data_IF_739528925073
#
_entry.id   IF_739528925073
#
_cell.length_a   1.000
_cell.length_b   1.000
_cell.length_c   1.000
_cell.angle_alpha   90.00
_cell.angle_beta   90.00
_cell.angle_gamma   90.00
#
_symmetry.space_group_name_H-M   'P 1'
#
loop_
_entity.id
_entity.type
_entity.pdbx_description
1 polymer ?
#
# COMPACT_ATOMS: atom_id res chain seq x y z
N UNK A 1 -5.57 -28.41 8.02
CA UNK A 1 -5.63 -27.07 8.09
C UNK A 1 -3.99 -26.52 9.24
N UNK A 2 -3.19 -25.79 8.49
CA UNK A 2 -2.39 -25.18 9.21
C UNK A 2 -2.39 -23.91 10.52
N UNK A 3 -1.29 -24.73 11.61
CA UNK A 3 -1.73 -23.15 12.62
C UNK A 3 -0.95 -22.79 12.03
N UNK A 4 -1.40 -21.55 13.17
CA UNK A 4 -0.67 -19.79 13.09
C UNK A 4 1.12 -20.28 13.24
N UNK A 5 1.20 -20.33 14.24
CA UNK A 5 2.59 -21.10 14.47
C UNK A 5 3.51 -21.29 13.34
N UNK A 6 2.79 -22.36 12.59
CA UNK A 6 3.21 -23.26 11.56
C UNK A 6 3.33 -22.71 10.32
N UNK A 7 2.64 -21.31 10.13
CA UNK A 7 2.15 -20.51 8.56
C UNK A 7 3.87 -19.54 8.68
N UNK A 8 4.60 -18.96 10.28
CA UNK A 8 5.74 -18.35 9.71
C UNK A 8 7.06 -19.24 9.20
N UNK A 9 6.73 -20.61 10.06
CA UNK A 9 7.56 -21.49 9.89
C UNK A 9 7.33 -22.09 8.08
N UNK A 10 6.40 -21.83 7.59
CA UNK A 10 6.27 -22.88 6.63
C UNK A 10 6.85 -21.75 5.40
N UNK A 11 6.93 -20.29 5.56
CA UNK A 11 6.75 -18.90 4.73
C UNK A 11 8.77 -19.20 5.52
N UNK A 12 9.11 -19.59 6.20
CA UNK A 12 10.87 -19.53 6.53
C UNK A 12 11.16 -20.94 5.29
N UNK A 13 10.34 -22.03 5.15
CA UNK A 13 10.76 -22.49 4.80
C UNK A 13 10.62 -22.85 2.67
N UNK A 14 10.12 -22.20 2.16
CA UNK A 14 9.90 -21.97 1.60
C UNK A 14 10.83 -20.39 0.67
N UNK A 15 11.49 -20.17 1.93
CA UNK A 15 12.17 -19.15 1.34
C UNK A 15 13.71 -19.45 1.22
N UNK A 16 13.93 -20.71 2.11
CA UNK A 16 14.81 -21.51 2.09
C UNK A 16 14.92 -22.68 0.72
N UNK A 17 13.85 -22.84 0.38
CA UNK A 17 13.73 -23.36 -0.83
C UNK A 17 13.81 -22.92 -2.34
N UNK A 18 14.10 -21.68 -2.21
CA UNK A 18 13.91 -20.80 -3.31
C UNK A 18 15.24 -19.89 -3.12
N UNK A 19 16.23 -20.32 -4.47
CA UNK A 19 16.73 -19.16 -4.63
C UNK A 19 16.64 -17.45 -4.77
N UNK A 20 16.86 -16.82 -4.14
CA UNK A 20 16.17 -15.11 -4.17
C UNK A 20 17.61 -14.34 -4.00
N UNK A 21 17.81 -13.30 -4.77
CA UNK A 21 19.09 -12.51 -4.97
C UNK A 21 18.68 -11.30 -5.41
N UNK A 22 19.06 -10.10 -4.83
CA UNK A 22 18.53 -9.25 -5.42
C UNK A 22 19.48 -7.99 -4.73
N UNK A 23 20.55 -7.41 -5.92
CA UNK A 23 21.37 -6.79 -5.93
C UNK A 23 21.35 -5.43 -6.30
N UNK A 24 21.98 -4.55 -5.87
CA UNK A 24 21.71 -3.25 -6.42
C UNK A 24 23.03 -2.97 -7.60
N UNK A 25 22.48 -2.19 -8.89
CA UNK A 25 23.75 -2.06 -10.13
C UNK A 25 23.43 -0.72 -10.31
N UNK A 26 24.68 -0.32 -11.02
CA UNK A 26 24.14 0.76 -12.25
C UNK A 26 23.39 0.89 -12.96
N UNK A 27 22.89 2.10 -13.15
CA UNK A 27 21.65 3.13 -13.35
C UNK A 27 20.86 2.27 -15.14
N UNK A 28 22.44 2.29 -16.04
CA UNK A 28 22.99 2.26 -17.45
C UNK A 28 23.34 0.38 -17.35
N UNK A 29 23.35 -0.10 -16.37
CA UNK A 29 23.48 -1.75 -16.69
C UNK A 29 22.43 -2.49 -16.25
N UNK A 30 21.22 -1.59 -15.77
CA UNK A 30 19.65 -2.95 -15.87
C UNK A 30 19.53 -3.04 -17.26
N UNK A 31 19.32 -4.24 -17.47
CA UNK A 31 18.72 -5.24 -18.62
C UNK A 31 17.76 -5.04 -19.05
N UNK A 32 17.71 -4.83 -20.40
CA UNK A 32 16.21 -3.90 -20.98
C UNK A 32 16.01 -2.66 -20.50
N UNK A 33 16.35 -2.02 -19.62
CA UNK A 33 16.19 -0.50 -19.21
C UNK A 33 17.13 0.09 -19.85
N UNK A 34 16.62 1.28 -20.10
CA UNK A 34 17.08 2.87 -20.87
C UNK A 34 17.38 4.27 -20.39
N UNK A 35 17.86 5.01 -20.30
CA UNK A 35 17.26 6.35 -20.69
C UNK A 35 17.13 6.87 -21.59
N UNK A 36 16.16 7.54 -21.66
CA UNK A 36 15.60 7.93 -23.39
C UNK A 36 16.65 9.64 -23.45
N UNK A 37 17.01 9.49 -24.75
CA UNK A 37 18.03 10.60 -24.71
C UNK A 37 17.22 11.95 -24.70
N UNK A 38 16.21 12.14 -24.92
CA UNK A 38 15.64 13.56 -24.90
C UNK A 38 15.24 14.05 -23.41
N UNK A 39 14.48 12.96 -22.49
CA UNK A 39 13.57 13.31 -21.41
C UNK A 39 14.44 13.18 -20.13
N UNK A 40 15.74 11.81 -20.45
CA UNK A 40 16.06 11.38 -19.75
C UNK A 40 15.32 10.49 -18.48
N UNK A 41 13.96 9.96 -19.34
CA UNK A 41 13.25 9.27 -18.21
C UNK A 41 13.61 7.61 -18.21
N UNK A 42 13.09 6.86 -17.68
CA UNK A 42 14.07 5.72 -17.31
C UNK A 42 12.30 4.88 -18.03
N UNK A 43 12.72 4.01 -19.01
CA UNK A 43 11.76 3.28 -19.73
C UNK A 43 12.84 1.99 -20.51
N UNK A 44 11.13 0.67 -20.44
CA UNK A 44 12.21 -0.39 -21.09
C UNK A 44 11.99 -0.69 -22.15
N UNK A 45 12.64 -1.25 -23.26
CA UNK A 45 12.85 -0.97 -24.49
C UNK A 45 11.39 -1.95 -25.11
N UNK A 46 10.69 -3.11 -24.20
CA UNK A 46 9.32 -3.63 -24.86
C UNK A 46 8.38 -2.05 -24.95
N UNK A 47 8.89 -1.41 -24.70
CA UNK A 47 7.48 -0.46 -24.08
C UNK A 47 6.52 -1.00 -23.13
N UNK A 48 6.71 -1.73 -22.73
CA UNK A 48 5.49 -2.63 -21.45
C UNK A 48 5.96 -2.08 -20.05
N UNK A 49 5.40 -2.43 -19.17
CA UNK A 49 6.09 -2.17 -17.82
C UNK A 49 5.53 -0.92 -17.36
N UNK A 50 6.63 -0.01 -16.46
CA UNK A 50 6.62 1.18 -16.05
C UNK A 50 7.30 2.23 -16.63
N UNK A 51 7.11 3.45 -16.19
CA UNK A 51 8.50 4.29 -16.30
C UNK A 51 8.67 4.75 -15.34
N UNK A 52 9.69 5.65 -15.07
CA UNK A 52 10.18 6.39 -14.29
C UNK A 52 10.37 7.86 -15.10
N UNK A 53 9.70 8.68 -14.85
CA UNK A 53 9.32 10.07 -15.37
C UNK A 53 9.53 11.40 -14.22
N UNK A 54 9.45 12.66 -14.82
CA UNK A 54 9.46 14.04 -14.28
C UNK A 54 8.34 14.06 -13.75
N UNK A 55 8.07 14.47 -12.50
CA UNK A 55 6.69 16.08 -12.48
C UNK A 55 7.25 17.06 -11.99
N UNK A 56 5.97 18.22 -12.31
CA UNK A 56 5.71 19.26 -11.51
C UNK A 56 4.73 19.65 -10.68
N UNK A 57 4.87 19.31 -9.44
CA UNK A 57 3.23 19.17 -8.49
C UNK A 57 2.97 20.92 -8.01
N UNK A 58 2.36 21.86 -8.20
CA UNK A 58 1.79 22.79 -7.75
C UNK A 58 0.48 22.45 -6.60
N UNK A 59 0.25 23.08 -5.81
CA UNK A 59 -0.94 23.09 -4.58
C UNK A 59 -1.04 24.81 -4.09
N UNK A 60 -2.48 25.18 -4.03
CA UNK A 60 -2.86 26.48 -2.73
C UNK A 60 -2.69 25.97 -1.47
N UNK A 61 -2.05 24.71 -0.76
CA UNK A 61 -2.39 24.12 0.55
C UNK A 61 -0.72 23.34 1.00
N UNK A 62 -0.78 23.59 2.69
CA UNK A 62 0.69 23.14 3.11
C UNK A 62 1.59 23.89 2.97
N UNK A 63 2.89 23.60 3.93
CA UNK A 63 4.08 24.86 3.61
C UNK A 63 4.74 24.78 1.90
N UNK A 64 4.84 23.60 1.35
CA UNK A 64 5.79 23.53 0.35
C UNK A 64 5.01 23.51 -0.89
N UNK A 65 4.52 24.36 -1.48
CA UNK A 65 3.26 24.94 -2.86
C UNK A 65 3.93 24.42 -4.19
N UNK A 66 4.70 24.25 -4.02
CA UNK A 66 5.74 23.26 -5.74
C UNK A 66 6.69 22.45 -5.35
N UNK A 67 6.45 21.62 -5.83
CA UNK A 67 7.60 20.59 -5.68
C UNK A 67 8.04 19.91 -7.33
N UNK A 68 9.02 19.60 -7.31
CA UNK A 68 9.41 18.45 -8.37
C UNK A 68 10.05 16.75 -8.31
N UNK A 69 9.85 16.10 -8.36
CA UNK A 69 10.05 15.14 -8.17
C UNK A 69 10.22 13.75 -9.34
N UNK A 70 10.73 12.82 -9.19
CA UNK A 70 10.92 11.27 -10.22
C UNK A 70 9.20 10.55 -9.69
N UNK A 71 8.70 10.29 -10.27
CA UNK A 71 7.48 9.70 -10.42
C UNK A 71 7.35 8.24 -11.47
N UNK A 72 6.79 7.21 -10.79
CA UNK A 72 6.49 5.83 -11.43
C UNK A 72 4.73 6.21 -12.35
N UNK A 73 5.10 6.11 -13.78
CA UNK A 73 4.01 5.91 -14.40
C UNK A 73 3.53 4.31 -14.83
N UNK A 74 2.43 4.10 -14.40
CA UNK A 74 1.84 2.67 -14.71
C UNK A 74 0.86 2.22 -14.99
N UNK A 75 0.21 2.72 -16.30
CA UNK A 75 -1.18 2.83 -16.71
C UNK A 75 -2.40 1.24 -16.70
N UNK A 76 -1.24 0.66 -16.85
CA UNK A 76 -2.05 -1.06 -16.44
C UNK A 76 -2.65 -1.36 -15.44
N UNK A 77 -3.64 -1.54 -15.03
CA UNK A 77 -4.86 -2.03 -13.99
C UNK A 77 -4.31 -3.15 -13.75
N UNK A 78 -3.90 -3.35 -12.73
CA UNK A 78 -3.35 -5.49 -12.23
C UNK A 78 -4.68 -5.46 -11.57
N UNK A 79 -4.32 -6.57 -11.28
CA UNK A 79 -5.56 -7.50 -10.51
C UNK A 79 -4.85 -8.30 -9.20
N UNK A 80 -5.46 -7.78 -7.85
CA UNK A 80 -5.31 -7.71 -6.44
C UNK A 80 -6.08 -8.52 -6.37
N UNK A 81 -6.12 -10.12 -6.07
CA UNK A 81 -7.61 -10.74 -5.54
C UNK A 81 -7.03 -12.17 -4.55
N UNK A 82 -7.95 -12.08 -3.55
CA UNK A 82 -8.15 -13.33 -2.74
C UNK A 82 -9.45 -14.34 -2.65
N UNK A 83 -8.97 -15.07 -3.76
CA UNK A 83 -10.03 -16.18 -3.59
C UNK A 83 -10.18 -17.03 -2.21
N UNK A 84 -11.55 -17.08 -1.75
CA UNK A 84 -12.07 -17.51 -0.53
C UNK A 84 -12.61 -18.81 -0.58
N UNK A 85 -12.60 -19.83 0.02
CA UNK A 85 -13.30 -20.60 0.24
C UNK A 85 -13.95 -21.27 1.79
N UNK A 86 -15.26 -21.67 1.85
CA UNK A 86 -15.62 -22.31 3.08
C UNK A 86 -15.25 -23.70 3.52
N UNK A 87 -14.50 -24.07 4.59
CA UNK A 87 -14.50 -24.89 4.98
C UNK A 87 -15.08 -25.81 6.69
N UNK A 88 -16.08 -26.75 6.97
CA UNK A 88 -16.29 -26.97 7.73
C UNK A 88 -17.41 -25.55 8.05
N UNK A 89 -17.85 -24.57 7.52
CA UNK A 89 -18.48 -23.76 7.58
C UNK A 89 -17.58 -22.18 8.56
N UNK A 90 -16.54 -22.51 8.04
CA UNK A 90 -15.39 -21.40 8.04
C UNK A 90 -15.16 -20.93 6.75
N UNK A 91 -14.98 -19.56 6.72
CA UNK A 91 -14.16 -18.71 5.61
C UNK A 91 -12.97 -19.11 5.45
N UNK A 92 -12.47 -19.21 4.70
CA UNK A 92 -10.52 -19.43 4.29
C UNK A 92 -10.11 -18.52 3.20
N UNK A 93 -9.24 -17.72 3.31
CA UNK A 93 -8.55 -16.91 1.99
C UNK A 93 -6.97 -18.17 1.63
N UNK A 94 -7.37 -18.00 0.48
CA UNK A 94 -5.97 -18.49 -0.16
C UNK A 94 -5.20 -17.60 -0.41
N UNK A 95 -4.08 -18.00 0.40
CA UNK A 95 -2.67 -17.32 0.30
C UNK A 95 -1.83 -17.50 -0.19
N UNK A 96 -0.69 -16.74 -1.06
CA UNK A 96 0.57 -17.28 -1.40
C UNK A 96 2.16 -16.73 -0.89
N UNK A 97 3.05 -17.33 -0.85
CA UNK A 97 3.97 -16.86 -0.31
C UNK A 97 4.95 -16.44 -1.45
N UNK A 98 4.92 -15.04 -1.84
CA UNK A 98 5.44 -14.11 -2.85
C UNK A 98 6.60 -13.52 -2.64
N UNK A 99 7.63 -13.70 -3.37
CA UNK A 99 9.12 -13.06 -3.21
C UNK A 99 8.54 -11.57 -4.14
N UNK A 100 9.14 -10.36 -3.61
CA UNK A 100 9.01 -8.90 -4.20
C UNK A 100 10.50 -8.48 -3.61
N UNK A 101 11.08 -8.10 -4.79
CA UNK A 101 12.37 -7.39 -4.53
C UNK A 101 12.69 -6.46 -3.86
N UNK A 102 11.73 -5.84 -3.52
CA UNK A 102 12.14 -4.46 -2.38
C UNK A 102 11.33 -4.83 -1.23
N UNK A 103 11.13 -6.09 -0.55
CA UNK A 103 10.47 -6.36 0.28
C UNK A 103 11.58 -6.59 1.59
N UNK A 104 12.30 -6.66 2.71
CA UNK A 104 12.10 -7.06 3.91
C UNK A 104 11.28 -8.38 4.91
N UNK A 105 11.26 -9.50 4.86
CA UNK A 105 12.15 -10.24 4.44
C UNK A 105 11.35 -10.46 2.71
N UNK A 106 12.16 -10.72 1.58
CA UNK A 106 11.93 -10.61 0.29
C UNK A 106 10.45 -11.48 -0.23
N UNK A 107 10.44 -12.69 0.93
CA UNK A 107 9.58 -13.37 0.68
C UNK A 107 7.97 -12.89 1.35
N UNK A 108 7.15 -12.72 1.61
CA UNK A 108 6.33 -12.47 2.30
C UNK A 108 4.45 -13.26 1.79
N UNK A 109 3.55 -13.26 2.60
CA UNK A 109 2.09 -13.34 2.64
C UNK A 109 1.09 -12.75 1.56
N UNK A 110 1.24 -12.70 0.01
CA UNK A 110 0.63 -12.06 -0.67
C UNK A 110 -0.51 -12.40 -1.48
N UNK A 111 -1.80 -11.45 -1.92
CA UNK A 111 -3.01 -12.24 -2.09
C UNK A 111 -2.67 -13.46 -3.00
N UNK A 112 -3.92 -13.96 -2.96
CA UNK A 112 -4.21 -15.42 -4.40
C UNK A 112 -3.60 -15.43 -5.88
N UNK A 113 -3.78 -14.14 -6.26
CA UNK A 113 -3.69 -13.32 -7.30
C UNK A 113 -2.65 -11.80 -7.28
N UNK A 114 -1.55 -12.04 -7.92
CA UNK A 114 -0.93 -10.34 -7.49
C UNK A 114 -0.39 -10.45 -8.99
N UNK A 115 -1.02 -9.51 -9.97
CA UNK A 115 -0.25 -9.70 -11.46
C UNK A 115 -1.11 -8.49 -12.30
N UNK A 116 0.06 -7.71 -12.84
CA UNK A 116 -0.51 -6.63 -14.41
C UNK A 116 -0.83 -7.16 -15.28
N UNK A 117 -1.84 -6.74 -15.82
CA UNK A 117 -2.56 -7.27 -17.37
C UNK A 117 -1.29 -7.56 -18.36
N UNK A 118 0.33 -7.46 -18.12
CA UNK A 118 1.29 -7.70 -19.15
C UNK A 118 1.31 -8.74 -18.70
N UNK A 119 0.91 -9.39 -17.44
CA UNK A 119 1.62 -10.79 -16.99
C UNK A 119 0.53 -11.44 -17.06
N UNK A 120 -0.34 -11.36 -16.87
CA UNK A 120 -1.74 -12.67 -17.19
C UNK A 120 -1.88 -12.61 -18.59
N UNK A 121 -1.88 -11.72 -19.58
CA UNK A 121 -2.02 -11.93 -20.99
C UNK A 121 -0.62 -12.66 -21.48
N UNK A 122 0.18 -12.57 -20.32
CA UNK A 122 1.49 -12.91 -21.06
C UNK A 122 2.25 -12.76 -22.71
N UNK A 123 2.42 -11.36 -21.82
CA UNK A 123 3.50 -10.70 -22.89
C UNK A 123 4.74 -10.58 -22.90
N UNK A 124 4.96 -11.08 -22.06
CA UNK A 124 6.64 -11.43 -21.51
C UNK A 124 6.91 -12.80 -22.33
N UNK A 125 6.27 -13.68 -22.62
CA UNK A 125 5.86 -15.42 -22.67
C UNK A 125 6.58 -15.93 -21.55
N UNK A 126 6.34 -15.76 -20.16
CA UNK A 126 6.37 -16.11 -18.96
C UNK A 126 5.59 -16.84 -18.40
N UNK A 127 5.39 -17.78 -17.19
CA UNK A 127 4.27 -18.98 -16.83
C UNK A 127 3.17 -18.29 -16.75
N UNK A 128 2.19 -19.09 -17.06
CA UNK A 128 0.90 -18.83 -16.55
C UNK A 128 0.97 -18.41 -15.29
N UNK A 129 -0.05 -17.18 -14.35
CA UNK A 129 0.13 -16.72 -13.76
C UNK A 129 -1.20 -17.55 -12.74
N UNK A 130 -0.86 -18.31 -11.98
CA UNK A 130 -1.47 -19.16 -11.55
C UNK A 130 -2.87 -18.71 -10.76
N UNK A 131 -3.85 -19.72 -10.75
CA UNK A 131 -5.48 -19.34 -10.61
C UNK A 131 -6.48 -17.97 -10.88
N UNK A 132 -5.29 -17.11 -12.04
CA UNK A 132 -5.75 -16.28 -12.31
C UNK A 132 -7.41 -16.30 -12.95
N UNK A 133 -7.93 -17.51 -13.16
CA UNK A 133 -9.06 -17.59 -14.13
C UNK A 133 -10.47 -17.49 -13.31
N UNK A 134 -10.06 -17.56 -11.80
CA UNK A 134 -11.06 -17.04 -10.34
C UNK A 134 -11.62 -15.53 -10.80
N UNK A 135 -10.51 -15.14 -11.17
CA UNK A 135 -10.88 -13.68 -11.11
C UNK A 135 -11.20 -12.71 -12.27
N UNK A 136 -10.98 -13.26 -13.86
CA UNK A 136 -11.18 -13.01 -15.21
C UNK A 136 -12.47 -13.33 -15.80
N UNK A 137 -13.33 -14.28 -15.35
CA UNK A 137 -15.01 -14.89 -15.61
C UNK A 137 -14.60 -16.17 -16.38
N UNK A 138 -13.32 -16.96 -16.19
CA UNK A 138 -13.11 -18.24 -16.65
C UNK A 138 -13.84 -19.69 -15.44
N UNK A 139 -13.91 -19.23 -14.35
CA UNK A 139 -14.46 -20.17 -13.09
C UNK A 139 -15.45 -19.53 -12.81
N UNK A 140 -16.38 -20.38 -12.13
CA UNK A 140 -17.75 -19.96 -11.15
C UNK A 140 -17.21 -19.92 -9.71
N UNK A 141 -17.42 -18.41 -9.69
CA UNK A 141 -17.49 -17.84 -8.53
C UNK A 141 -18.31 -16.68 -7.70
N UNK A 142 -18.46 -16.66 -6.84
CA UNK A 142 -19.52 -15.89 -5.92
C UNK A 142 -18.32 -14.35 -5.45
N UNK A 143 -18.91 -13.06 -6.48
CA UNK A 143 -17.94 -11.90 -5.87
C UNK A 143 -18.40 -11.08 -4.81
N UNK A 144 -17.49 -11.33 -3.43
CA UNK A 144 -17.86 -10.71 -2.28
C UNK A 144 -17.43 -9.07 -2.07
N UNK A 145 -16.36 -8.58 -3.38
CA UNK A 145 -16.23 -7.68 -2.93
C UNK A 145 -15.20 -7.05 -4.35
N UNK A 146 -15.25 -6.14 -5.10
CA UNK A 146 -14.47 -5.81 -6.70
C UNK A 146 -14.68 -4.12 -6.37
N UNK A 147 -13.09 -3.58 -5.88
CA UNK A 147 -13.43 -1.83 -6.50
C UNK A 147 -12.05 -1.78 -7.01
N UNK A 148 -11.85 -0.66 -7.73
CA UNK A 148 -10.51 0.01 -8.08
C UNK A 148 -9.95 0.44 -6.99
N UNK A 149 -8.81 0.45 -6.48
CA UNK A 149 -8.04 1.25 -5.36
C UNK A 149 -6.76 2.28 -5.87
N UNK A 150 -6.46 2.96 -5.60
CA UNK A 150 -5.54 3.80 -5.65
C UNK A 150 -4.43 3.05 -5.37
N UNK A 151 -2.97 3.52 -5.51
CA UNK A 151 -2.01 2.99 -5.00
C UNK A 151 -0.99 4.49 -4.56
N UNK A 152 0.00 4.31 -3.81
CA UNK A 152 0.55 5.31 -3.33
C UNK A 152 0.63 6.49 -4.04
N UNK A 153 -0.40 7.53 -3.91
CA UNK A 153 -0.24 8.85 -4.97
C UNK A 153 1.30 9.86 -4.66
N UNK A 154 2.13 9.60 -3.86
CA UNK A 154 3.42 10.41 -3.48
C UNK A 154 4.27 9.57 -4.44
N UNK A 155 3.90 8.42 -5.23
CA UNK A 155 5.31 7.78 -5.81
C UNK A 155 4.30 6.99 -7.22
N UNK A 156 3.85 6.91 -7.46
CA UNK A 156 3.17 6.45 -9.15
C UNK A 156 1.98 7.64 -8.87
N UNK A 157 1.80 7.58 -10.29
CA UNK A 157 1.01 8.90 -11.12
C UNK A 157 -0.16 8.10 -11.43
N UNK A 158 -1.51 7.86 -11.30
CA UNK A 158 -3.01 7.68 -11.54
C UNK A 158 -2.73 6.41 -11.30
N UNK A 159 -2.16 5.75 -10.70
CA UNK A 159 -2.41 4.61 -10.58
C UNK A 159 -3.14 3.61 -9.73
N UNK A 160 -3.84 2.80 -10.56
CA UNK A 160 -5.24 2.01 -9.47
C UNK A 160 -4.66 0.33 -9.76
N UNK A 161 -4.90 -0.47 -9.24
CA UNK A 161 -5.24 -1.65 -9.02
C UNK A 161 -6.68 -2.06 -8.38
N UNK A 162 -6.84 -3.15 -9.26
CA UNK A 162 -8.45 -3.85 -9.65
C UNK A 162 -8.41 -4.85 -7.85
N UNK A 163 -9.12 -4.40 -7.04
CA UNK A 163 -8.87 -5.44 -5.25
C UNK A 163 -10.20 -6.06 -5.19
N UNK A 164 -9.90 -7.65 -5.60
CA UNK A 164 -11.15 -8.26 -5.62
C UNK A 164 -10.78 -9.44 -4.47
N UNK A 165 -12.17 -9.85 -3.86
CA UNK A 165 -12.48 -10.88 -3.14
C UNK A 165 -13.57 -11.99 -3.58
N UNK A 166 -12.81 -13.33 -4.27
CA UNK A 166 -14.28 -14.34 -4.69
C UNK A 166 -14.16 -15.17 -4.02
N UNK A 167 -15.31 -16.24 -4.14
CA UNK A 167 -15.67 -17.42 -3.00
C UNK A 167 -16.05 -18.26 -4.38
N UNK A 168 -15.26 -19.21 -4.09
CA UNK A 168 -15.52 -20.88 -5.08
C UNK A 168 -15.97 -22.29 -4.13
N UNK A 169 -16.93 -22.47 -4.33
CA UNK A 169 -17.38 -23.74 -3.82
C UNK A 169 -16.65 -25.07 -4.47
N UNK A 170 -16.28 -24.95 -5.76
CA UNK A 170 -15.67 -25.79 -6.79
C UNK A 170 -14.13 -26.33 -6.30
N UNK A 171 -14.01 -27.05 -6.68
CA UNK A 171 -12.20 -27.80 -6.27
C UNK A 171 -11.25 -26.88 -6.55
N UNK A 172 -10.33 -26.60 -5.40
CA UNK A 172 -9.40 -25.86 -5.86
C UNK A 172 -7.58 -26.55 -6.05
N UNK A 173 -6.81 -26.28 -7.32
CA UNK A 173 -5.58 -27.12 -7.51
C UNK A 173 -5.31 -27.00 -6.02
N UNK A 174 -4.31 -28.26 -5.44
CA UNK A 174 -3.16 -27.20 -4.10
C UNK A 174 -1.90 -26.91 -5.42
N UNK A 175 -0.67 -26.55 -4.32
CA UNK A 175 -0.05 -25.68 -4.95
C UNK A 175 1.18 -25.53 -3.14
N UNK A 176 2.08 -25.55 -3.66
CA UNK A 176 3.33 -26.00 -2.23
C UNK A 176 3.56 -24.16 -2.02
N UNK A 177 3.18 -23.25 -2.68
CA UNK A 177 3.47 -21.60 -2.69
C UNK A 177 2.18 -21.54 -1.70
N UNK A 178 1.18 -22.11 -1.37
CA UNK A 178 -0.20 -21.30 -1.30
C UNK A 178 -0.54 -21.95 -0.26
N UNK A 179 -1.28 -21.16 0.83
CA UNK A 179 -1.97 -22.27 1.86
C UNK A 179 -3.14 -21.26 2.19
N UNK A 180 -4.43 -22.54 2.73
CA UNK A 180 -5.54 -21.52 3.62
C UNK A 180 -5.52 -21.36 4.58
N UNK A 181 -6.08 -20.38 4.72
CA UNK A 181 -5.85 -18.98 6.62
C UNK A 181 -7.00 -18.87 6.57
N UNK A 182 -7.72 -18.83 7.70
CA UNK A 182 -9.00 -17.70 8.44
C UNK A 182 -8.51 -16.66 8.46
N UNK A 183 -9.51 -15.92 8.45
CA UNK A 183 -9.50 -14.45 9.01
C UNK A 183 -8.91 -14.42 10.03
N UNK A 184 -9.15 -14.92 11.06
CA UNK A 184 -8.16 -14.71 12.39
C UNK A 184 -7.09 -15.37 12.36
N UNK A 185 -6.36 -16.12 11.57
CA UNK A 185 -4.85 -16.64 11.55
C UNK A 185 -4.44 -15.29 10.72
N UNK A 186 -4.98 -14.75 9.98
CA UNK A 186 -4.56 -13.53 9.06
C UNK A 186 -4.49 -12.78 9.76
N UNK A 187 -5.69 -12.30 10.62
CA UNK A 187 -5.21 -10.77 12.04
C UNK A 187 -4.14 -11.21 12.68
N UNK A 188 -4.21 -12.57 13.73
CA UNK A 188 -2.63 -12.68 14.35
C UNK A 188 -1.29 -12.62 13.77
N UNK A 189 -1.82 -12.87 12.44
CA UNK A 189 -0.01 -12.55 11.57
C UNK A 189 0.14 -10.87 10.61
N UNK A 190 -1.05 -10.33 11.02
CA UNK A 190 -1.08 -8.69 11.67
C UNK A 190 -0.34 -8.20 12.37
N UNK A 191 -0.06 -8.69 13.71
CA UNK A 191 0.77 -8.19 14.30
C UNK A 191 2.25 -9.17 14.88
N UNK A 192 2.79 -9.11 13.44
CA UNK A 192 4.03 -10.05 12.92
C UNK A 192 4.42 -8.95 11.93
N UNK A 193 6.08 -8.39 12.43
CA UNK A 193 6.63 -7.46 11.28
C UNK A 193 6.57 -7.98 10.05
N UNK A 194 6.38 -7.76 8.93
CA UNK A 194 6.52 -7.86 7.78
C UNK A 194 6.32 -9.54 7.06
N UNK A 195 4.92 -9.83 7.44
CA UNK A 195 4.40 -10.98 7.24
C UNK A 195 4.01 -11.34 6.23
N UNK A 196 2.80 -10.30 6.53
CA UNK A 196 1.42 -10.10 4.98
C UNK A 196 2.27 -8.76 4.25
N UNK A 197 2.04 -8.72 3.19
CA UNK A 197 2.62 -8.02 1.92
C UNK A 197 1.58 -6.95 2.24
N UNK A 198 1.63 -5.39 1.47
CA UNK A 198 0.66 -4.36 0.91
C UNK A 198 -0.37 -4.81 0.45
N UNK A 199 0.00 -5.42 -0.68
CA UNK A 199 -0.89 -5.54 -1.31
C UNK A 199 -2.32 -7.14 -1.08
N UNK A 200 -1.92 -7.28 0.02
CA UNK A 200 -2.72 -8.88 0.87
C UNK A 200 -3.62 -7.90 1.73
N UNK A 201 -2.99 -6.28 2.26
CA UNK A 201 -3.47 -5.31 3.34
C UNK A 201 -4.43 -4.85 2.88
N UNK A 202 -4.39 -4.46 1.12
CA UNK A 202 -5.18 -3.69 0.51
C UNK A 202 -6.40 -4.10 0.15
N UNK A 203 -6.32 -5.51 -0.59
CA UNK A 203 -7.39 -6.27 -0.73
C UNK A 203 -8.55 -6.56 0.82
N UNK A 204 -7.72 -6.97 1.80
CA UNK A 204 -8.60 -7.79 3.38
C UNK A 204 -9.05 -6.17 3.29
N UNK A 205 -8.43 -5.06 3.70
CA UNK A 205 -9.51 -3.80 3.69
C UNK A 205 -10.89 -3.74 2.84
N UNK A 206 -10.93 -4.87 2.04
CA UNK A 206 -12.39 -4.94 1.20
C UNK A 206 -13.21 -5.54 1.74
N UNK A 207 -12.77 -6.24 2.84
CA UNK A 207 -13.65 -7.32 3.46
C UNK A 207 -15.22 -6.83 3.87
N UNK A 208 -16.19 -7.04 3.55
CA UNK A 208 -17.57 -6.39 3.62
C UNK A 208 -17.18 -6.68 5.67
N UNK A 209 -17.47 -5.55 6.36
CA UNK A 209 -17.30 -5.19 7.94
C UNK A 209 -19.56 -5.57 7.76
N UNK A 210 -19.42 -6.43 8.74
CA UNK A 210 -21.50 -6.53 9.41
C UNK A 210 -21.55 -5.01 9.57
N UNK A 211 -23.06 -4.91 9.31
CA UNK A 211 -23.30 -3.74 10.33
C UNK A 211 -23.99 -3.35 11.25
N UNK A 212 -22.77 -3.15 12.34
CA UNK A 212 -22.93 -3.07 14.07
C UNK A 212 -24.13 -2.46 14.56
N UNK A 213 -24.60 -1.47 13.46
CA UNK A 213 -25.80 -0.59 14.17
C UNK A 213 -24.97 0.42 15.18
N UNK A 214 -23.85 0.84 14.81
CA UNK A 214 -22.70 1.96 15.83
C UNK A 214 -23.08 2.54 15.41
N UNK A 215 -24.03 3.93 16.44
CA UNK A 215 -23.81 5.29 16.22
C UNK A 215 -22.59 5.82 15.97
N UNK A 216 -22.58 6.31 14.52
CA UNK A 216 -21.11 7.30 14.07
C UNK A 216 -21.17 8.68 15.06
N UNK A 217 -20.01 9.29 15.39
CA UNK A 217 -20.15 10.73 15.49
C UNK A 217 -21.12 11.56 14.32
N UNK A 218 -20.46 11.44 12.99
CA UNK A 218 -21.10 12.02 12.33
C UNK A 218 -21.66 11.06 10.82
N UNK A 219 -22.95 11.38 10.18
CA UNK A 219 -23.42 11.06 9.45
C UNK A 219 -22.67 10.76 8.31
N UNK A 220 -23.21 9.28 7.43
CA UNK A 220 -22.52 9.03 6.38
C UNK A 220 -22.44 10.54 5.08
N UNK A 221 -23.70 11.14 5.12
CA UNK A 221 -23.77 11.63 4.27
C UNK A 221 -23.04 13.46 4.46
N UNK A 222 -22.81 13.49 5.54
CA UNK A 222 -21.60 14.65 6.44
C UNK A 222 -19.94 14.37 5.82
N UNK A 223 -19.75 13.16 5.97
CA UNK A 223 -18.52 12.77 5.36
C UNK A 223 -18.67 12.66 4.13
N UNK A 224 -19.25 12.39 3.38
CA UNK A 224 -19.63 12.35 2.08
C UNK A 224 -19.08 14.04 1.18
N UNK A 225 -20.17 14.47 1.81
CA UNK A 225 -19.85 16.01 1.42
C UNK A 225 -18.79 16.64 1.66
N UNK A 226 -17.89 16.67 3.34
CA UNK A 226 -16.63 16.78 3.71
C UNK A 226 -15.38 16.82 2.85
N UNK A 227 -15.29 15.38 2.42
CA UNK A 227 -14.91 15.20 1.64
C UNK A 227 -14.95 15.31 -0.06
N UNK A 228 -15.27 15.60 -0.34
CA UNK A 228 -15.89 16.38 -1.77
C UNK A 228 -15.22 18.27 -1.43
N UNK A 229 -16.09 18.45 -0.37
CA UNK A 229 -15.53 19.68 0.04
C UNK A 229 -13.97 20.05 -0.25
N UNK A 230 -13.16 18.90 0.32
CA UNK A 230 -11.71 19.22 0.79
C UNK A 230 -11.21 18.42 -0.86
N UNK A 231 -12.05 17.77 -1.01
CA UNK A 231 -11.15 17.32 -2.90
C UNK A 231 -11.09 18.52 -4.07
N UNK A 232 -12.20 19.44 -3.33
CA UNK A 232 -12.74 20.91 -4.36
C UNK A 232 -10.98 22.08 -3.57
N UNK A 233 -11.29 21.82 -2.51
CA UNK A 233 -10.06 22.98 -1.57
C UNK A 233 -8.85 22.32 -1.86
N UNK A 234 -8.47 21.60 -2.14
CA UNK A 234 -6.63 20.99 -1.81
C UNK A 234 -6.39 20.15 -3.27
N UNK A 235 -6.97 20.58 -4.55
CA UNK A 235 -6.21 20.35 -5.59
C UNK A 235 -5.00 20.37 -5.87
N UNK A 236 -4.63 19.42 -6.55
CA UNK A 236 -2.72 19.73 -6.77
C UNK A 236 -3.09 19.44 -8.05
N UNK A 237 -2.93 20.53 -8.60
CA UNK A 237 -1.93 20.34 -10.42
C UNK A 237 -0.70 19.62 -10.76
N UNK A 238 -0.57 18.99 -11.56
CA UNK A 238 0.62 18.04 -11.98
C UNK A 238 0.92 17.98 -13.56
N UNK A 239 2.05 18.76 -13.68
CA UNK A 239 2.68 19.26 -14.83
C UNK A 239 3.88 17.85 -15.47
N UNK A 240 4.00 16.81 -16.77
CA UNK A 240 4.68 16.05 -16.26
C UNK A 240 5.91 16.63 -17.10
N UNK A 241 6.96 16.40 -16.52
CA UNK A 241 8.55 17.30 -16.48
C UNK A 241 9.59 16.00 -17.50
N UNK A 242 10.18 16.43 -18.40
CA UNK A 242 11.84 15.43 -18.09
C UNK A 242 12.14 15.07 -17.15
N UNK A 243 12.96 13.59 -17.06
CA UNK A 243 13.30 13.36 -15.61
C UNK A 243 14.44 14.46 -15.50
N UNK A 244 15.46 14.28 -16.49
CA UNK A 244 16.49 15.37 -16.35
C UNK A 244 16.38 16.75 -16.20
N UNK A 245 15.57 17.22 -16.70
CA UNK A 245 14.87 18.94 -16.36
C UNK A 245 13.92 18.90 -15.13
N UNK A 246 13.98 18.02 -13.89
CA UNK A 246 13.50 18.45 -12.52
C UNK A 246 14.57 19.07 -11.35
N UNK A 247 14.05 19.80 -11.11
CA UNK A 247 14.94 20.73 -10.37
C UNK A 247 15.03 19.88 -8.51
N UNK A 248 16.48 19.99 -7.88
CA UNK A 248 16.80 19.40 -6.86
C UNK A 248 17.40 17.98 -6.70
N UNK A 249 16.96 17.35 -7.75
CA UNK A 249 17.29 15.62 -8.31
C UNK A 249 18.47 15.83 -8.97
N UNK A 250 19.52 14.99 -8.68
CA UNK A 250 21.09 14.68 -9.60
C UNK A 250 20.63 13.36 -10.16
N UNK A 251 21.33 12.64 -11.15
CA UNK A 251 21.44 11.43 -11.90
C UNK A 251 22.59 11.08 -11.47
N UNK A 252 23.27 10.36 -10.85
CA UNK A 252 23.93 9.50 -10.95
C UNK A 252 24.80 8.41 -11.41
N UNK A 253 25.47 7.38 -11.32
CA UNK A 253 25.89 6.35 -11.89
C UNK A 253 24.62 5.43 -11.32
N UNK A 254 24.73 5.41 -9.99
CA UNK A 254 23.77 4.26 -9.45
C UNK A 254 22.65 4.85 -8.78
N UNK A 255 22.50 5.84 -8.81
CA UNK A 255 21.39 6.47 -8.06
C UNK A 255 20.52 7.77 -8.55
N UNK A 256 19.50 8.19 -8.75
CA UNK A 256 18.89 8.96 -8.87
C UNK A 256 18.49 10.09 -7.45
N UNK A 257 18.95 10.75 -6.81
CA UNK A 257 18.90 11.37 -5.26
C UNK A 257 18.47 12.67 -5.76
N UNK A 258 17.75 13.08 -4.57
CA UNK A 258 17.24 14.65 -4.18
C UNK A 258 18.50 15.28 -3.67
N UNK A 259 19.29 16.33 -4.03
CA UNK A 259 20.09 17.23 -3.54
C UNK A 259 20.37 17.35 -2.07
N UNK A 260 19.16 17.25 -1.33
CA UNK A 260 19.23 17.51 0.12
C UNK A 260 19.27 16.21 0.55
N UNK A 261 19.88 15.04 0.23
CA UNK A 261 19.39 13.80 0.67
C UNK A 261 18.40 13.40 1.54
N UNK A 262 17.26 14.01 0.99
CA UNK A 262 16.21 13.68 1.88
C UNK A 262 15.04 12.57 1.00
N UNK A 263 13.72 12.14 1.15
CA UNK A 263 12.63 12.04 0.44
C UNK A 263 12.79 10.55 0.18
N UNK A 264 13.37 10.30 -1.17
CA UNK A 264 13.72 8.77 -1.63
C UNK A 264 14.99 9.25 -3.37
N UNK A 265 15.55 7.95 -3.10
CA UNK A 265 16.46 7.99 -4.20
C UNK A 265 15.91 6.53 -5.42
N UNK A 266 15.97 6.58 -6.39
CA UNK A 266 15.60 5.92 -7.86
C UNK A 266 16.89 4.85 -7.95
N UNK A 267 17.19 3.73 -7.37
CA UNK A 267 18.01 2.53 -7.78
C UNK A 267 17.74 1.75 -8.69
N UNK A 268 18.87 1.07 -9.63
CA UNK A 268 18.78 0.27 -10.33
C UNK A 268 19.28 -1.52 -9.73
N UNK A 269 17.93 -2.60 -9.89
CA UNK A 269 18.22 -3.70 -8.94
C UNK A 269 18.25 -4.87 -10.19
N UNK A 270 19.47 -5.60 -9.89
CA UNK A 270 19.14 -7.09 -10.91
C UNK A 270 18.72 -8.12 -9.97
N UNK A 271 17.90 -8.68 -10.26
CA UNK A 271 17.01 -10.05 -9.54
C UNK A 271 16.91 -11.21 -9.69
N UNK A 272 17.35 -12.14 -8.91
CA UNK A 272 17.27 -13.80 -9.27
C UNK A 272 15.68 -14.49 -8.48
N UNK A 273 14.95 -14.61 -8.68
CA UNK A 273 14.05 -15.26 -8.44
C UNK A 273 13.38 -16.59 -8.90
N UNK A 274 13.61 -18.41 -8.17
CA UNK A 274 13.45 -19.26 -8.58
C UNK A 274 11.72 -19.73 -8.77
N UNK A 275 11.13 -19.10 -7.75
CA UNK A 275 9.64 -19.24 -8.23
C UNK A 275 8.60 -18.23 -8.38
N UNK A 276 9.12 -17.26 -9.25
CA UNK A 276 8.16 -16.27 -9.96
C UNK A 276 8.42 -16.72 -11.79
N UNK A 277 7.35 -16.29 -12.70
CA UNK A 277 6.65 -16.37 -13.75
C UNK A 277 8.46 -15.79 -14.45
N UNK A 278 9.16 -15.18 -14.19
CA UNK A 278 10.60 -14.82 -14.68
C UNK A 278 10.97 -15.05 -13.38
N UNK A 279 12.32 -15.66 -14.03
CA UNK A 279 13.62 -16.08 -13.25
C UNK A 279 14.68 -15.21 -12.61
N UNK A 280 14.75 -14.66 -13.71
CA UNK A 280 15.74 -13.03 -13.91
C UNK A 280 15.17 -12.10 -14.22
N UNK A 281 15.54 -10.48 -14.07
CA UNK A 281 14.84 -9.53 -14.87
C UNK A 281 16.19 -8.14 -13.75
N UNK A 282 16.35 -6.81 -14.47
CA UNK A 282 16.00 -5.89 -13.62
C UNK A 282 15.20 -4.92 -13.85
N UNK A 283 15.82 -3.81 -12.74
CA UNK A 283 14.58 -2.74 -13.00
C UNK A 283 15.04 -1.53 -11.77
N UNK A 284 14.22 -0.40 -12.24
CA UNK A 284 14.18 0.37 -11.48
C UNK A 284 13.43 0.04 -9.83
N UNK A 285 13.79 0.80 -8.66
CA UNK A 285 13.34 1.03 -7.33
C UNK A 285 12.92 2.34 -6.84
N UNK A 286 12.16 2.32 -6.27
CA UNK A 286 12.15 4.10 -5.30
C UNK A 286 12.76 3.42 -3.78
N UNK A 287 13.81 4.04 -3.49
CA UNK A 287 14.52 3.70 -1.81
C UNK A 287 13.89 4.72 -0.93
N UNK A 288 13.06 4.91 0.15
CA UNK A 288 12.86 6.11 0.78
C UNK A 288 13.74 6.44 1.79
N UNK A 289 14.16 7.45 2.18
CA UNK A 289 15.23 7.56 2.87
C UNK A 289 14.46 7.55 4.74
N UNK A 290 14.81 6.67 5.49
CA UNK A 290 14.04 6.50 6.89
C UNK A 290 13.09 5.41 6.87
N UNK A 291 12.64 4.84 7.77
CA UNK A 291 11.22 4.56 8.29
C UNK A 291 10.78 4.92 8.26
N UNK A 292 8.96 5.18 7.37
CA UNK A 292 7.69 5.27 7.40
C UNK A 292 7.27 5.06 9.07
N UNK A 293 6.30 6.23 8.97
CA UNK A 293 4.99 6.13 10.36
C UNK A 293 3.78 6.57 9.65
N UNK A 294 2.84 5.38 10.05
CA UNK A 294 1.27 5.68 9.84
C UNK A 294 0.42 5.22 10.88
N UNK A 295 -0.02 6.39 11.32
CA UNK A 295 -0.47 6.13 12.30
C UNK A 295 -2.75 6.62 12.48
N UNK A 296 -3.34 5.84 13.07
CA UNK A 296 -4.59 6.92 13.63
C UNK A 296 -4.34 6.99 14.71
N UNK A 297 -5.03 8.09 14.97
CA UNK A 297 -5.54 8.30 16.04
C UNK A 297 -6.64 8.08 16.82
N UNK A 298 -6.87 7.60 17.29
CA UNK A 298 -8.02 6.32 17.62
C UNK A 298 -8.82 6.94 19.23
N UNK A 299 -10.45 7.21 19.33
CA UNK A 299 -11.14 7.66 20.65
C UNK A 299 -12.29 6.58 20.31
N UNK A 300 -12.90 6.24 21.39
CA UNK A 300 -14.53 6.44 21.69
C UNK A 300 -14.88 7.65 22.51
N UNK A 301 -15.86 6.86 21.07
CA UNK A 301 -17.54 8.88 21.42
C UNK A 301 -18.35 7.94 21.13
N UNK A 302 -19.57 8.40 21.96
CA UNK A 302 -20.54 7.61 22.26
C UNK A 302 -20.41 6.17 22.64
N UNK A 303 -19.85 5.29 23.38
CA UNK A 303 -18.75 4.37 23.74
C UNK A 303 -18.31 3.22 21.91
N UNK A 304 -18.21 3.86 21.01
CA UNK A 304 -17.47 3.38 19.63
C UNK A 304 -16.51 3.83 19.52
N UNK A 305 -15.83 3.06 18.80
CA UNK A 305 -14.35 3.51 18.54
C UNK A 305 -14.55 4.26 17.22
N UNK A 306 -13.81 5.29 17.02
CA UNK A 306 -13.61 6.12 15.71
C UNK A 306 -12.21 6.28 15.77
N UNK A 307 -11.39 6.71 14.69
CA UNK A 307 -9.95 6.77 13.67
C UNK A 307 -10.48 8.47 13.49
N UNK A 308 -9.00 9.25 13.59
CA UNK A 308 -8.73 10.88 12.94
C UNK A 308 -8.50 10.34 11.48
N UNK A 309 -9.24 10.55 10.96
CA UNK A 309 -8.66 10.50 9.10
C UNK A 309 -8.41 12.03 8.60
N UNK A 310 -7.17 11.76 7.49
CA UNK A 310 -6.74 13.22 7.17
C UNK A 310 -7.56 13.12 5.54
N UNK A 311 -7.76 13.99 5.38
CA UNK A 311 -8.19 14.17 3.77
C UNK A 311 -6.82 14.79 3.24
N UNK A 312 -5.77 13.78 2.80
CA UNK A 312 -4.53 13.61 2.44
C UNK A 312 -4.50 14.06 0.25
N UNK A 313 -3.98 15.46 0.27
CA UNK A 313 -3.24 16.17 -1.08
C UNK A 313 -2.23 14.86 -1.54
N UNK A 314 -2.34 14.39 -2.84
CA UNK A 314 -0.99 13.75 -3.35
C UNK A 314 -1.34 13.60 -4.75
N UNK A 315 0.02 14.27 -5.26
CA UNK A 315 0.30 14.42 -7.19
C UNK A 315 -0.06 13.57 -7.30
N UNK A 316 -0.05 12.11 -7.29
CA UNK A 316 -0.41 11.21 -8.13
C UNK A 316 -1.58 10.35 -7.84
N UNK A 317 -2.58 10.61 -6.98
CA UNK A 317 -3.61 10.36 -7.01
C UNK A 317 -4.82 10.94 -7.98
N UNK A 318 -6.02 10.09 -8.50
CA UNK A 318 -6.49 10.87 -9.63
C UNK A 318 -7.66 11.92 -9.03
N UNK A 319 -7.98 12.09 -8.10
CA UNK A 319 -8.92 13.36 -7.30
C UNK A 319 -7.92 14.19 -6.37
N UNK A 320 -6.48 13.89 -6.77
CA UNK A 320 -5.62 14.59 -5.76
C UNK A 320 -5.86 14.26 -4.22
N UNK A 321 -7.31 13.80 -3.32
CA UNK A 321 -7.64 13.68 -2.32
C UNK A 321 -8.32 12.12 -2.08
N UNK A 322 -7.08 11.41 -1.40
CA UNK A 322 -8.31 10.79 -0.50
C UNK A 322 -7.49 10.70 1.14
N UNK A 323 -8.38 9.82 1.81
CA UNK A 323 -8.49 9.66 3.32
C UNK A 323 -7.22 9.31 3.41
N UNK A 324 -6.30 9.40 4.33
CA UNK A 324 -5.56 9.25 4.51
C UNK A 324 -5.56 8.85 6.24
N UNK A 325 -4.44 7.89 7.05
CA UNK A 325 -4.10 8.21 8.24
C UNK A 325 -3.56 9.59 8.97
N UNK A 326 -4.24 9.36 10.26
CA UNK A 326 -3.86 10.63 11.09
C UNK A 326 -2.40 11.43 10.82
N UNK A 327 -1.52 10.31 10.63
CA UNK A 327 0.34 10.91 10.21
C UNK A 327 0.07 9.72 9.74
N UNK A 328 0.69 10.19 8.69
CA UNK A 328 1.90 9.27 7.40
C UNK A 328 2.81 10.13 7.16
N UNK A 329 4.17 9.95 7.07
CA UNK A 329 5.15 10.26 7.07
C UNK A 329 6.58 9.58 7.31
N UNK A 330 7.74 9.84 6.34
CA UNK A 330 8.57 9.73 6.65
C UNK A 330 9.56 10.90 8.04
N UNK A 331 9.41 10.65 9.28
CA UNK A 331 9.97 11.47 10.20
C UNK A 331 11.11 12.67 9.75
N UNK A 332 12.57 12.08 9.59
CA UNK A 332 13.45 12.09 9.17
C UNK A 332 13.03 13.68 8.08
N UNK A 333 12.25 13.44 7.23
CA UNK A 333 12.05 14.42 6.04
C UNK A 333 11.55 15.57 6.73
N UNK A 334 11.19 15.76 7.91
CA UNK A 334 10.48 17.13 8.77
C UNK A 334 11.58 17.10 10.06
N UNK A 335 12.72 16.62 10.31
CA UNK A 335 13.33 16.92 11.55
C UNK A 335 14.21 18.35 11.14
N UNK A 336 14.27 18.66 10.43
CA UNK A 336 14.76 20.41 10.12
C UNK A 336 13.83 21.22 10.34
N UNK A 337 12.52 20.79 9.87
CA UNK A 337 11.55 22.02 10.20
C UNK A 337 11.28 22.86 11.81
N UNK A 338 10.66 23.78 12.16
CA UNK A 338 10.34 23.64 13.00
C UNK A 338 8.85 23.03 13.38
N UNK A 339 8.44 22.85 14.95
CA UNK A 339 7.76 21.97 15.77
C UNK A 339 6.11 22.39 15.28
N UNK A 340 5.96 23.74 14.73
CA UNK A 340 4.72 24.41 14.06
C UNK A 340 4.79 23.63 11.99
N UNK A 341 5.61 23.67 11.70
CA UNK A 341 5.81 23.16 10.40
C UNK A 341 5.89 21.77 10.25
N UNK A 342 5.60 21.13 10.76
CA UNK A 342 5.47 19.35 11.06
C UNK A 342 4.35 18.68 10.84
N UNK A 343 4.22 17.52 10.20
CA UNK A 343 2.89 17.10 10.67
C UNK A 343 2.08 17.28 11.69
N UNK A 344 1.03 17.72 11.23
CA UNK A 344 0.24 17.91 12.54
C UNK A 344 -0.13 16.38 13.48
N UNK A 345 0.34 16.06 14.65
CA UNK A 345 0.35 15.22 15.34
C UNK A 345 1.16 14.30 15.49
N UNK A 346 1.78 14.20 14.33
CA UNK A 346 3.55 13.82 14.85
C UNK A 346 3.99 13.28 15.88
N UNK A 347 4.35 14.64 16.38
CA UNK A 347 5.00 14.29 17.77
C UNK A 347 4.37 13.89 18.72
N UNK A 348 2.63 13.75 18.53
CA UNK A 348 2.06 13.30 19.50
C UNK A 348 2.23 10.94 19.53
N UNK A 349 1.98 11.07 18.12
CA UNK A 349 2.72 9.46 17.55
C UNK A 349 3.18 9.29 18.09
N UNK A 350 4.56 9.95 17.91
CA UNK A 350 6.20 9.54 18.16
C UNK A 350 6.88 9.27 19.69
N UNK A 351 5.71 10.21 20.51
CA UNK A 351 5.53 10.58 22.02
C UNK A 351 4.48 9.51 22.79
N UNK A 352 3.83 9.03 22.20
CA UNK A 352 2.88 7.44 22.62
C UNK A 352 3.46 6.96 23.38
N UNK A 353 3.29 6.45 24.45
CA UNK A 353 3.49 5.64 25.49
C UNK A 353 2.91 4.27 25.31
N UNK A 354 3.92 3.09 25.79
CA UNK A 354 3.14 1.67 25.64
C UNK A 354 1.19 1.67 25.82
N UNK A 355 1.18 1.96 26.89
CA UNK A 355 -0.44 2.13 27.13
C UNK A 355 -1.05 2.57 26.47
N UNK A 356 -0.82 3.69 25.86
CA UNK A 356 -1.70 4.22 24.84
C UNK A 356 -1.70 3.70 23.26
N UNK A 357 -1.04 2.49 22.58
CA UNK A 357 -0.56 2.40 21.79
C UNK A 357 -1.19 0.63 21.76
N UNK A 358 -2.67 1.32 21.22
CA UNK A 358 -3.50 -0.23 20.65
C UNK A 358 -2.66 -1.35 19.76
N UNK A 359 -1.96 -1.29 18.45
CA UNK A 359 -1.54 -2.05 17.87
C UNK A 359 -0.26 -1.46 17.15
N UNK A 360 0.92 -1.99 17.14
CA UNK A 360 1.97 -1.45 16.31
C UNK A 360 2.59 -2.72 16.14
N UNK A 361 2.95 -2.75 14.64
CA UNK A 361 3.74 -3.38 13.71
C UNK A 361 4.44 -2.73 12.55
N UNK A 362 6.16 -3.27 11.98
CA UNK A 362 6.20 -2.36 10.87
C UNK A 362 5.74 -3.45 9.65
N UNK A 363 5.53 -3.00 8.57
CA UNK A 363 5.13 -3.25 7.56
C UNK A 363 5.47 -2.97 6.19
N UNK A 364 5.85 -3.16 5.66
CA UNK A 364 6.43 -3.25 4.22
C UNK A 364 5.14 -2.14 3.23
N UNK A 365 5.77 -1.28 2.46
CA UNK A 365 5.09 -0.88 1.75
C UNK A 365 4.86 -1.73 0.18
N UNK A 366 4.37 -1.24 -1.03
CA UNK A 366 4.63 -2.49 -2.70
C UNK A 366 6.15 -2.76 -2.48
N UNK A 367 6.64 -4.03 -2.45
CA UNK A 367 7.93 -4.47 -2.88
C UNK A 367 8.20 -4.70 -4.16
N UNK A 368 7.50 -4.71 -5.38
CA UNK A 368 7.56 -4.78 -6.57
C UNK A 368 8.14 -3.39 -6.95
N UNK A 369 8.10 -2.28 -6.62
CA UNK A 369 8.41 -0.80 -7.17
C UNK A 369 9.34 -0.28 -5.80
N UNK A 370 9.08 -0.83 -4.50
CA UNK A 370 9.53 -0.19 -3.86
C UNK A 370 10.80 -0.76 -3.07
N UNK A 371 12.45 -0.30 -2.88
CA UNK A 371 13.09 -1.33 -1.90
C UNK A 371 13.21 -0.57 -0.12
N UNK A 372 12.78 -1.67 0.38
CA UNK A 372 12.84 -1.31 1.86
C UNK A 372 12.53 -0.27 1.94
N UNK A 373 11.27 -0.25 1.67
CA UNK A 373 10.45 0.88 1.78
C UNK A 373 9.23 0.29 3.09
N UNK A 374 9.45 0.24 4.53
CA UNK A 374 8.91 0.10 5.77
C UNK A 374 8.41 1.10 6.70
N UNK A 375 7.25 0.79 6.79
CA UNK A 375 6.36 1.92 8.04
C UNK A 375 5.95 1.16 9.34
N UNK A 376 6.22 1.96 10.28
CA UNK A 376 5.40 1.50 11.66
C UNK A 376 4.33 2.25 11.66
N UNK A 377 3.34 1.15 11.48
CA UNK A 377 1.76 1.27 11.74
C UNK A 377 1.51 0.68 13.00
N UNK A 378 0.31 1.90 13.30
CA UNK A 378 0.23 2.41 14.89
C UNK A 378 -1.56 2.85 14.62
N UNK A 379 -2.29 1.95 15.84
CA UNK A 379 -3.37 2.55 15.97
C UNK A 379 -2.83 3.03 17.47
N UNK A 380 -3.39 4.38 18.24
CA UNK A 380 -2.77 5.26 19.46
C UNK A 380 -3.85 5.72 19.67
N UNK A 381 -4.13 5.44 21.01
CA UNK A 381 -5.20 6.26 21.96
C UNK A 381 -5.24 7.82 22.04
N UNK A 382 -6.00 8.43 21.70
CA UNK A 382 -5.64 9.69 21.33
C UNK A 382 -5.51 10.69 22.83
N UNK A 383 -6.28 10.19 23.78
CA UNK A 383 -6.34 10.43 25.23
C UNK A 383 -7.00 11.88 25.41
N UNK A 384 -6.34 12.81 26.89
CA UNK A 384 -7.09 13.69 26.97
C UNK A 384 -6.46 14.98 26.15
N UNK A 385 -4.94 14.49 25.08
CA UNK A 385 -4.41 15.13 24.62
C UNK A 385 -4.48 15.53 22.97
N UNK A 386 -5.52 14.80 22.70
CA UNK A 386 -6.29 14.56 21.39
C UNK A 386 -6.99 15.58 21.20
N UNK A 387 -7.42 15.59 19.52
CA UNK A 387 -8.57 16.73 19.21
C UNK A 387 -10.02 16.30 20.10
N UNK A 388 -10.89 17.50 20.29
CA UNK A 388 -12.22 17.34 20.92
C UNK A 388 -12.95 16.29 19.63
N UNK A 389 -14.34 16.16 19.75
CA UNK A 389 -15.06 16.12 18.85
C UNK A 389 -15.02 16.89 17.86
N UNK A 390 -14.52 18.15 17.97
CA UNK A 390 -14.31 19.39 16.21
C UNK A 390 -12.74 19.02 15.94
N UNK A 391 -12.79 18.20 15.38
CA UNK A 391 -11.31 17.64 15.09
C UNK A 391 -10.89 19.18 13.93
N UNK A 392 -9.51 19.27 13.84
CA UNK A 392 -8.99 20.72 13.24
C UNK A 392 -9.16 20.15 11.68
N UNK A 393 -9.06 21.29 10.97
CA UNK A 393 -9.56 21.21 9.35
C UNK A 393 -8.81 20.52 8.59
N UNK A 394 -9.18 19.58 7.83
CA UNK A 394 -8.92 18.24 7.17
C UNK A 394 -9.00 17.26 7.73
N UNK A 395 -9.09 17.26 8.78
CA UNK A 395 -9.25 15.78 9.38
C UNK A 395 -11.00 15.77 9.58
N UNK A 396 -11.62 14.38 10.22
CA UNK A 396 -12.60 14.15 10.71
C UNK A 396 -12.40 12.85 11.76
N UNK A 397 -13.28 12.59 12.23
CA UNK A 397 -13.46 10.94 13.11
C UNK A 397 -14.43 10.03 12.56
N UNK A 398 -13.77 9.20 11.91
CA UNK A 398 -14.88 7.87 11.70
C UNK A 398 -13.98 6.55 12.07
N UNK A 399 -15.99 6.09 12.12
CA UNK A 399 -15.85 4.30 12.64
C UNK A 399 -15.04 3.64 11.46
N UNK A 400 -14.54 2.49 11.69
CA UNK A 400 -13.99 1.56 10.56
C UNK A 400 -15.50 0.95 9.56
N UNK A 401 -16.53 0.79 10.20
CA UNK A 401 -17.63 1.10 8.90
C UNK A 401 -18.17 1.92 8.17
N UNK A 402 -17.60 3.40 8.32
CA UNK A 402 -17.31 3.94 7.60
C UNK A 402 -16.45 4.17 6.47
N UNK A 403 -15.07 4.01 6.94
CA UNK A 403 -13.86 3.42 6.30
C UNK A 403 -14.05 2.40 5.17
N UNK A 404 -14.85 1.32 5.71
CA UNK A 404 -15.19 0.08 4.89
C UNK A 404 -15.83 0.26 3.68
N UNK A 405 -16.89 1.01 4.35
CA UNK A 405 -18.18 1.36 2.87
C UNK A 405 -17.08 2.49 2.35
N UNK A 406 -16.70 3.52 2.56
CA UNK A 406 -15.35 4.37 1.24
C UNK A 406 -14.48 3.63 0.42
N UNK A 407 -14.04 2.47 1.33
CA UNK A 407 -12.85 1.78 0.79
C UNK A 407 -13.66 0.75 -0.84
N UNK A 408 -15.09 0.15 -0.42
CA UNK A 408 -15.60 -0.03 -1.29
C UNK A 408 -16.43 0.51 -2.93
N UNK A 409 -16.03 1.93 -2.67
CA UNK A 409 -16.02 2.82 -3.65
C UNK A 409 -15.34 2.86 -4.22
N UNK A 410 -14.29 2.87 -3.90
CA UNK A 410 -12.56 2.92 -4.55
C UNK A 410 -12.23 4.26 -4.65
N UNK A 411 -11.33 4.92 -4.98
CA UNK A 411 -10.36 5.96 -4.98
C UNK A 411 -10.93 6.84 -3.75
N UNK A 412 -11.59 6.77 -2.37
CA UNK A 412 -11.51 7.47 -1.17
C UNK A 412 -10.82 7.05 -0.03
N UNK A 413 -10.09 6.36 -0.19
CA UNK A 413 -9.01 6.20 1.15
C UNK A 413 -8.03 5.26 0.98
N UNK A 414 -6.58 6.08 0.90
CA UNK A 414 -5.31 6.00 0.06
C UNK A 414 -4.95 4.26 1.16
N UNK A 415 -3.42 3.94 0.22
CA UNK A 415 -3.49 2.44 0.54
C UNK A 415 -2.78 2.47 1.82
N UNK A 416 -2.43 2.94 3.01
CA UNK A 416 -1.70 3.73 4.14
C UNK A 416 -3.03 3.26 5.10
N UNK A 417 -3.85 4.43 4.84
CA UNK A 417 -4.92 4.10 5.47
C UNK A 417 -6.01 2.38 5.32
N UNK A 418 -6.02 1.90 4.36
CA UNK A 418 -6.59 0.86 3.66
C UNK A 418 -5.60 -0.28 4.54
N UNK A 419 -3.86 -0.05 4.65
CA UNK A 419 -3.33 -1.02 5.12
C UNK A 419 -3.84 -1.06 7.27
N UNK A 420 -3.95 0.63 7.53
CA UNK A 420 -4.17 0.64 9.07
C UNK A 420 -6.08 0.35 9.10
N UNK A 421 -6.83 0.08 8.17
CA UNK A 421 -7.86 -0.28 8.43
C UNK A 421 -8.05 -2.25 8.26
N UNK A 422 -7.28 -2.63 7.95
CA UNK A 422 -6.76 -3.99 7.74
C UNK A 422 -6.37 -4.75 9.16
N UNK A 423 -5.80 -3.72 9.64
CA UNK A 423 -5.07 -3.85 11.40
C UNK A 423 -6.22 -3.36 12.51
N UNK A 424 -6.62 -2.20 11.82
CA UNK A 424 -7.81 -2.09 12.94
C UNK A 424 -9.22 -3.77 12.97
N UNK A 425 -9.63 -4.12 12.29
CA UNK A 425 -10.34 -5.09 12.03
C UNK A 425 -9.64 -6.30 12.50
N UNK A 426 -8.62 -6.24 12.20
CA UNK A 426 -8.04 -7.61 13.36
C UNK A 426 -7.42 -7.58 14.49
N UNK A 427 -7.36 -6.06 15.29
CA UNK A 427 -7.22 -5.82 16.79
C UNK A 427 -8.92 -5.92 16.84
N UNK A 428 -10.19 -5.82 16.51
CA UNK A 428 -11.17 -5.67 17.06
C UNK A 428 -11.66 -7.30 17.03
N UNK A 429 -11.25 -8.24 16.65
CA UNK A 429 -11.54 -9.50 16.06
C UNK A 429 -10.96 -9.84 17.19
N UNK A 430 -9.36 -10.02 17.30
CA UNK A 430 -8.75 -10.45 18.39
C UNK A 430 -9.44 -10.33 19.84
N UNK A 431 -10.24 -9.24 20.13
CA UNK A 431 -10.83 -8.59 21.28
C UNK A 431 -11.98 -9.35 21.83
N UNK A 432 -12.76 -9.84 20.91
CA UNK A 432 -14.17 -10.94 21.00
C UNK A 432 -13.20 -12.19 21.22
#
# INVERSE_FOLDING_TARGET
MMRTEDVVRWLGERRRGNRFRVERIPLDRMDGWYADDGTGDIRHRSGGFFTVEGIRARTGHGPVRVWEQPIICQREVGILGILVKEFDGVLHCLMQAKMEPGNRPLLQLSPTVQATRSNYTRVHRGARVKYIDYFTGSERVRVLADSQQSEHGSWFHRKSNRNTIVETDGDVPRDDDYCWLTLGQIAELLHHDNVINMDSRTVLACVPLPDTGEEALHPDTEIDRWLEAERARRQVHVEPLPLSAIDGWRRGTHTIDHESGRYFRVVGVSVQAGNREVTGWSQPLFEPRGLGVTAFLTRRIGGVRHVLAQARAEAGLHDSVELAPTVQCTPENYAHLAAGDRPLFLDQVLAAGRADILYEAVHSEEGGRFLGADSRCLLVEAGDRGPGDDAPSGYRWLTAGQLSRLVRRGHHVNVQARTLLACLNATAAAGR
#
